data_IF_003420833251
#
_entry.id   IF_003420833251
#
_cell.length_a   1.000
_cell.length_b   1.000
_cell.length_c   1.000
_cell.angle_alpha   90.00
_cell.angle_beta   90.00
_cell.angle_gamma   90.00
#
_symmetry.space_group_name_H-M   'P 1'
#
loop_
_entity.id
_entity.type
_entity.pdbx_description
1 polymer ?
#
# COMPACT_ATOMS: atom_id res chain seq x y z
N UNK A 1 -24.02 17.95 16.57
CA UNK A 1 -23.75 17.49 17.54
C UNK A 1 -23.61 18.45 18.39
N UNK A 2 -24.73 18.88 19.68
CA UNK A 2 -23.78 19.74 20.79
C UNK A 2 -23.44 19.49 21.46
N UNK A 3 -22.30 20.11 21.81
CA UNK A 3 -21.23 19.73 22.16
C UNK A 3 -20.98 19.57 23.69
N UNK A 4 -22.39 20.44 24.35
CA UNK A 4 -22.19 20.44 26.02
C UNK A 4 -22.66 18.86 26.31
N UNK A 5 -23.57 18.27 25.66
CA UNK A 5 -23.81 16.85 26.07
C UNK A 5 -22.89 15.89 26.29
N UNK A 6 -21.33 16.02 25.85
CA UNK A 6 -20.52 15.04 25.82
C UNK A 6 -19.36 15.66 26.60
N UNK A 7 -18.67 14.88 27.06
CA UNK A 7 -17.24 14.81 27.05
C UNK A 7 -16.28 13.86 26.29
N UNK A 8 -15.49 14.83 26.52
CA UNK A 8 -14.31 13.98 25.32
C UNK A 8 -13.11 13.53 25.51
N UNK A 9 -12.63 12.21 25.26
CA UNK A 9 -11.48 11.95 25.66
C UNK A 9 -10.35 11.54 24.64
N UNK A 10 -9.05 12.66 24.41
CA UNK A 10 -8.09 12.02 23.51
C UNK A 10 -7.40 10.79 24.46
N UNK A 11 -6.91 9.85 23.43
CA UNK A 11 -6.08 9.00 23.86
C UNK A 11 -4.77 8.51 22.92
N UNK A 12 -3.74 8.92 23.53
CA UNK A 12 -2.07 8.70 22.84
C UNK A 12 -1.76 7.10 23.11
N UNK A 13 -1.71 6.30 21.90
CA UNK A 13 -1.48 5.08 21.79
C UNK A 13 -0.42 4.40 21.41
N UNK A 14 0.28 4.37 22.33
CA UNK A 14 1.36 3.54 22.26
C UNK A 14 1.62 1.50 22.30
N UNK A 15 2.53 1.36 22.44
CA UNK A 15 2.73 -0.14 22.11
C UNK A 15 2.46 -1.37 23.09
N UNK A 16 2.81 -0.32 24.79
CA UNK A 16 2.59 -1.36 25.85
C UNK A 16 1.63 -0.66 26.32
N UNK A 17 1.44 1.05 26.76
CA UNK A 17 0.59 1.71 27.40
C UNK A 17 -0.37 2.66 26.85
N UNK A 18 -1.00 3.08 27.32
CA UNK A 18 -2.00 4.08 26.60
C UNK A 18 -2.04 5.26 27.67
N UNK A 19 -1.78 6.79 27.38
CA UNK A 19 -2.45 7.32 28.19
C UNK A 19 -3.26 8.38 27.67
N UNK A 20 -5.06 8.51 28.62
CA UNK A 20 -5.99 9.19 28.01
C UNK A 20 -6.07 10.79 29.00
N UNK A 21 -6.57 11.26 28.49
CA UNK A 21 -7.03 12.81 29.09
C UNK A 21 -8.51 12.84 28.74
N UNK A 22 -9.15 13.10 29.87
CA UNK A 22 -10.67 13.20 29.57
C UNK A 22 -10.43 15.03 29.65
N UNK A 23 -11.51 15.84 28.89
CA UNK A 23 -11.65 17.71 29.14
C UNK A 23 -13.09 17.62 28.85
N UNK A 24 -14.08 18.47 29.74
CA UNK A 24 -14.86 18.72 29.00
C UNK A 24 -15.12 20.01 27.59
N UNK A 25 -16.65 19.90 27.38
CA UNK A 25 -16.92 21.05 26.25
C UNK A 25 -16.14 22.49 26.54
N UNK A 26 -15.68 22.74 27.52
CA UNK A 26 -15.02 24.43 27.62
C UNK A 26 -13.63 24.09 27.88
N UNK A 27 -13.06 22.83 27.48
CA UNK A 27 -11.80 22.30 27.81
C UNK A 27 -10.90 22.27 29.30
N UNK A 28 -11.86 22.23 30.02
CA UNK A 28 -11.55 21.58 31.50
C UNK A 28 -10.74 20.79 31.54
N UNK A 29 -9.23 20.62 32.13
CA UNK A 29 -9.34 19.07 31.96
C UNK A 29 -9.47 18.05 33.27
N UNK A 30 -10.59 17.06 33.52
CA UNK A 30 -11.42 16.60 34.35
C UNK A 30 -10.16 15.05 34.81
N UNK A 31 -9.59 14.68 34.74
CA UNK A 31 -8.48 13.80 34.64
C UNK A 31 -8.19 13.38 33.93
N UNK A 32 -6.79 12.10 34.01
CA UNK A 32 -6.44 11.65 32.90
C UNK A 32 -5.71 10.12 33.70
N UNK A 33 -5.29 9.33 33.13
CA UNK A 33 -4.91 7.53 33.37
C UNK A 33 -3.79 7.23 32.91
N UNK A 34 -3.02 6.42 32.74
CA UNK A 34 -2.51 5.77 31.69
C UNK A 34 -1.88 3.87 32.47
N UNK A 35 -2.53 3.53 31.33
CA UNK A 35 -3.05 1.89 31.51
C UNK A 35 -2.36 0.99 30.47
N UNK A 36 -1.52 -0.16 30.40
CA UNK A 36 -1.45 -1.34 30.06
C UNK A 36 -2.38 -1.31 28.34
N UNK A 37 -1.57 -1.56 27.35
CA UNK A 37 -2.07 -1.74 26.53
C UNK A 37 -3.03 -3.11 26.18
N UNK A 38 -3.47 -3.79 27.62
CA UNK A 38 -4.45 -4.87 27.59
C UNK A 38 -5.96 -5.02 27.82
N UNK A 39 -6.54 -5.78 26.97
CA UNK A 39 -8.06 -6.17 26.87
C UNK A 39 -8.35 -5.85 28.37
N UNK A 40 -7.43 -6.96 29.35
CA UNK A 40 -7.80 -6.94 30.83
C UNK A 40 -8.16 -5.23 31.65
N UNK A 41 -7.39 -4.43 30.97
CA UNK A 41 -6.95 -3.27 31.69
C UNK A 41 -7.57 -2.37 30.96
N UNK A 42 -8.47 -2.29 29.90
CA UNK A 42 -9.18 -1.40 29.31
C UNK A 42 -10.34 -0.64 29.56
N UNK A 43 -10.84 -1.82 30.96
CA UNK A 43 -12.38 -1.18 32.08
C UNK A 43 -11.90 -0.34 33.04
N UNK A 44 -10.66 0.12 33.05
CA UNK A 44 -9.77 0.71 33.98
C UNK A 44 -9.67 2.25 33.75
N UNK A 45 -9.47 2.48 32.19
CA UNK A 45 -10.18 3.55 31.10
C UNK A 45 -11.68 4.12 31.93
N UNK A 46 -12.74 3.55 31.48
CA UNK A 46 -13.91 3.56 31.53
C UNK A 46 -14.56 3.74 32.64
N UNK A 47 -13.75 3.57 33.96
CA UNK A 47 -13.61 3.38 35.07
C UNK A 47 -13.51 4.93 35.54
N UNK A 48 -12.16 5.26 35.36
CA UNK A 48 -11.68 6.09 35.68
C UNK A 48 -12.70 7.62 35.25
N UNK A 49 -13.16 7.58 33.68
CA UNK A 49 -13.76 8.84 32.99
C UNK A 49 -15.19 8.73 33.57
N UNK A 50 -15.80 7.91 34.00
CA UNK A 50 -17.05 8.09 34.20
C UNK A 50 -16.50 8.31 35.78
N UNK A 51 -15.56 8.23 37.09
CA UNK A 51 -15.16 8.90 37.81
C UNK A 51 -15.13 10.63 37.36
N UNK A 52 -14.71 10.76 36.68
CA UNK A 52 -14.80 12.35 36.07
C UNK A 52 -15.78 12.99 35.26
N UNK A 53 -16.96 12.17 34.87
CA UNK A 53 -17.98 12.29 34.53
C UNK A 53 -19.26 12.33 35.13
N UNK A 54 -19.73 13.59 36.34
CA UNK A 54 -20.25 13.67 37.27
C UNK A 54 -21.52 13.87 37.00
N UNK A 55 -21.67 14.62 35.61
CA UNK A 55 -23.51 14.86 34.99
C UNK A 55 -23.71 13.86 34.09
N UNK A 56 -23.45 12.52 34.08
CA UNK A 56 -23.84 11.49 33.57
C UNK A 56 -23.54 11.69 31.88
N UNK A 57 -22.85 12.83 31.43
CA UNK A 57 -23.09 13.18 29.59
C UNK A 57 -22.82 11.99 29.03
N UNK A 58 -22.72 12.20 27.92
CA UNK A 58 -21.93 10.85 26.75
C UNK A 58 -20.59 10.84 26.37
N UNK A 59 -20.02 10.15 26.43
CA UNK A 59 -18.39 10.44 26.00
C UNK A 59 -17.78 9.69 24.92
N UNK A 60 -17.26 10.59 24.02
CA UNK A 60 -16.56 10.55 22.63
C UNK A 60 -15.04 9.91 23.11
N UNK A 61 -14.58 8.86 22.48
CA UNK A 61 -13.30 8.62 22.76
C UNK A 61 -12.43 9.30 21.09
N UNK A 62 -11.74 9.69 21.01
CA UNK A 62 -10.57 10.52 20.17
C UNK A 62 -9.30 9.47 20.08
N UNK A 63 -9.11 8.69 19.18
CA UNK A 63 -7.82 8.18 19.12
C UNK A 63 -7.12 8.08 17.68
N UNK A 64 -5.57 8.87 18.31
CA UNK A 64 -4.84 8.83 16.75
C UNK A 64 -4.14 7.26 16.52
N UNK A 65 -4.44 6.76 15.51
CA UNK A 65 -3.98 5.72 14.95
C UNK A 65 -4.76 4.92 15.60
N UNK A 66 -6.00 4.87 15.48
CA UNK A 66 -7.40 3.61 15.47
C UNK A 66 -6.49 2.16 14.81
N UNK A 67 -6.24 2.17 14.03
CA UNK A 67 -5.70 0.85 13.29
C UNK A 67 -4.63 0.35 13.82
N UNK A 68 -3.48 1.35 14.18
CA UNK A 68 -2.11 0.28 14.67
C UNK A 68 -2.67 -0.15 15.95
N UNK A 69 -1.52 0.07 16.88
CA UNK A 69 -1.67 0.20 18.52
C UNK A 69 -3.09 0.31 19.15
N UNK A 70 -3.88 0.91 19.02
CA UNK A 70 -4.57 1.54 19.39
C UNK A 70 -5.67 0.46 19.27
N UNK A 71 -5.65 -0.24 17.86
CA UNK A 71 -6.64 -1.49 17.24
C UNK A 71 -7.42 -1.88 18.89
N UNK A 72 -6.84 -2.85 19.32
CA UNK A 72 -7.72 -3.59 20.36
C UNK A 72 -8.65 -3.19 21.14
N UNK A 73 -8.29 -1.60 21.86
CA UNK A 73 -8.64 -0.64 22.19
C UNK A 73 -10.16 -0.17 21.62
N UNK A 74 -9.87 0.24 20.49
CA UNK A 74 -10.59 0.78 19.44
C UNK A 74 -12.01 -0.08 19.31
N UNK A 75 -11.20 -1.37 18.92
CA UNK A 75 -12.82 -2.66 18.99
C UNK A 75 -13.07 -2.58 19.97
N UNK A 76 -12.78 -2.99 21.33
CA UNK A 76 -13.66 -2.98 22.53
C UNK A 76 -14.23 -1.68 22.82
N UNK A 77 -14.00 -0.62 22.89
CA UNK A 77 -14.79 0.27 22.73
C UNK A 77 -16.40 0.67 22.19
N UNK A 78 -15.78 -0.13 20.50
CA UNK A 78 -17.12 0.04 19.66
C UNK A 78 -18.14 -0.87 19.97
N UNK A 79 -17.45 -2.31 20.48
CA UNK A 79 -18.03 -3.42 21.06
C UNK A 79 -19.03 -2.87 22.05
N UNK A 80 -18.75 -2.30 23.00
CA UNK A 80 -19.25 -1.41 23.97
C UNK A 80 -20.53 -0.36 24.06
N UNK A 81 -20.56 0.09 22.62
CA UNK A 81 -21.60 1.05 21.86
C UNK A 81 -20.49 2.47 22.38
N UNK A 82 -19.61 2.45 22.82
CA UNK A 82 -18.92 4.38 22.94
C UNK A 82 -18.75 4.74 21.29
N UNK A 83 -18.65 5.74 21.03
CA UNK A 83 -18.06 6.82 20.15
C UNK A 83 -16.86 7.18 20.56
N UNK A 84 -16.68 6.46 19.20
CA UNK A 84 -14.74 6.23 19.15
C UNK A 84 -14.73 7.07 17.23
N UNK A 85 -13.81 8.04 17.58
CA UNK A 85 -13.62 9.07 16.53
C UNK A 85 -11.83 8.66 16.35
N UNK A 86 -11.69 8.71 15.00
CA UNK A 86 -10.48 8.51 14.39
C UNK A 86 -9.79 10.01 13.75
N UNK A 87 -8.75 10.60 14.67
CA UNK A 87 -7.78 11.67 14.91
C UNK A 87 -6.56 11.22 13.51
N UNK A 88 -6.82 12.08 13.00
CA UNK A 88 -5.42 12.16 11.72
C UNK A 88 -3.86 13.01 12.84
N UNK A 89 -3.19 12.32 12.78
CA UNK A 89 -2.10 12.44 13.51
C UNK A 89 -1.62 13.80 13.22
N UNK A 90 -1.92 14.67 12.00
CA UNK A 90 -1.85 16.02 11.37
C UNK A 90 -2.42 17.24 12.40
N UNK A 91 -3.75 16.50 12.67
CA UNK A 91 -4.56 17.76 12.94
C UNK A 91 -4.30 17.81 14.36
N UNK A 92 -4.37 16.33 15.58
CA UNK A 92 -3.64 16.57 17.01
C UNK A 92 -2.27 17.40 16.56
N UNK A 93 -0.99 17.01 16.03
CA UNK A 93 0.00 18.01 15.91
C UNK A 93 0.18 19.49 15.37
N UNK A 94 -1.09 20.00 14.76
CA UNK A 94 -2.02 21.30 15.05
C UNK A 94 -2.39 21.76 16.15
N UNK A 95 -3.15 20.59 16.81
CA UNK A 95 -3.62 21.34 18.08
C UNK A 95 -2.10 21.56 18.83
N UNK A 96 -1.67 20.57 19.16
CA UNK A 96 -0.48 20.87 20.35
C UNK A 96 0.39 21.97 20.10
N UNK A 97 0.53 22.38 18.49
CA UNK A 97 1.58 23.72 18.55
C UNK A 97 0.53 25.11 18.99
N UNK A 98 -1.07 24.88 19.09
CA UNK A 98 -1.22 26.47 19.56
C UNK A 98 -1.90 26.71 20.80
N UNK A 99 -0.82 25.71 21.32
CA UNK A 99 -0.47 25.51 22.91
C UNK A 99 0.70 26.19 22.85
N UNK A 100 0.83 27.12 22.44
CA UNK A 100 2.35 28.36 22.80
C UNK A 100 3.92 27.60 22.86
N UNK A 101 4.74 28.70 22.62
CA UNK A 101 6.12 28.38 22.83
C UNK A 101 6.83 27.42 24.10
N UNK A 102 6.37 26.81 24.82
CA UNK A 102 6.51 26.11 25.81
C UNK A 102 6.03 24.72 26.09
N UNK A 103 5.68 24.20 24.48
CA UNK A 103 5.85 22.95 24.62
C UNK A 103 6.29 21.54 24.97
N UNK A 104 6.19 21.16 26.37
CA UNK A 104 6.41 19.99 26.71
C UNK A 104 5.82 19.17 25.78
N UNK A 105 6.53 18.28 25.39
CA UNK A 105 6.79 16.59 24.93
C UNK A 105 5.93 15.80 25.87
N UNK A 106 4.98 15.37 25.90
CA UNK A 106 4.74 14.37 27.25
C UNK A 106 3.22 13.75 26.77
N UNK A 107 3.24 12.31 26.64
CA UNK A 107 1.96 11.91 26.22
C UNK A 107 0.84 11.89 26.95
N UNK A 108 0.89 12.83 28.02
CA UNK A 108 -0.62 13.90 28.85
C UNK A 108 -0.52 14.63 27.58
N UNK A 109 0.31 15.42 27.27
CA UNK A 109 0.08 16.85 26.38
C UNK A 109 -0.86 15.98 24.69
N UNK A 110 0.12 14.55 24.36
CA UNK A 110 -0.20 14.65 23.33
C UNK A 110 -1.61 13.88 23.32
N UNK A 111 -2.06 13.30 24.28
CA UNK A 111 -3.51 12.80 25.00
C UNK A 111 -4.63 13.97 24.82
N UNK A 112 -3.95 15.08 25.46
CA UNK A 112 -4.93 16.31 25.44
C UNK A 112 -5.69 16.70 24.33
N UNK A 113 -4.10 16.98 23.55
CA UNK A 113 -4.45 17.37 22.05
C UNK A 113 -5.30 16.53 20.99
N UNK A 114 -5.28 15.44 21.32
CA UNK A 114 -6.56 14.36 20.25
C UNK A 114 -7.60 14.90 21.30
N UNK A 115 -7.88 14.76 22.23
CA UNK A 115 -8.96 15.43 22.94
C UNK A 115 -9.81 16.84 22.54
N UNK A 116 -8.88 17.89 22.40
CA UNK A 116 -9.28 18.86 21.97
C UNK A 116 -9.33 19.18 20.16
N UNK A 117 -8.99 17.90 19.81
CA UNK A 117 -9.22 17.79 18.30
C UNK A 117 -10.55 17.15 17.90
N UNK A 118 -11.11 16.09 18.99
CA UNK A 118 -12.01 15.17 18.92
C UNK A 118 -12.99 16.43 19.45
N UNK A 119 -13.17 17.45 20.68
CA UNK A 119 -14.06 18.41 20.86
C UNK A 119 -14.22 19.70 20.33
N UNK A 120 -12.98 20.18 18.73
CA UNK A 120 -13.25 21.34 18.11
C UNK A 120 -13.74 20.45 16.72
N UNK A 121 -13.52 19.52 16.24
CA UNK A 121 -14.14 18.68 15.11
C UNK A 121 -14.88 17.59 14.97
N UNK A 122 -15.91 17.78 16.32
CA UNK A 122 -16.40 16.26 16.27
C UNK A 122 -17.07 15.53 15.19
N UNK A 123 -18.31 16.98 14.45
CA UNK A 123 -19.05 16.70 13.16
C UNK A 123 -17.60 16.39 12.20
N UNK A 124 -16.85 16.43 12.05
CA UNK A 124 -15.54 16.29 10.85
C UNK A 124 -15.07 15.20 10.59
N UNK A 125 -14.51 14.44 12.32
CA UNK A 125 -13.91 13.39 12.10
C UNK A 125 -14.46 11.98 12.01
N UNK A 126 -14.22 11.46 10.99
CA UNK A 126 -15.06 9.77 10.75
C UNK A 126 -15.05 8.99 12.19
N UNK A 127 -15.69 8.10 12.27
CA UNK A 127 -15.79 7.48 13.26
C UNK A 127 -14.32 6.21 12.62
N UNK A 128 -14.26 5.92 13.96
CA UNK A 128 -13.37 4.62 14.08
C UNK A 128 -13.87 3.54 13.07
N UNK A 129 -13.42 3.15 12.17
CA UNK A 129 -14.62 1.70 11.88
C UNK A 129 -13.01 0.93 11.60
N UNK A 130 -12.39 0.03 12.71
CA UNK A 130 -11.20 -1.43 12.47
C UNK A 130 -12.06 -2.39 12.30
N UNK A 131 -12.59 -2.50 11.02
CA UNK A 131 -12.50 -3.89 10.46
C UNK A 131 -11.91 -5.05 10.30
N UNK A 132 -11.61 -6.24 10.77
CA UNK A 132 -10.91 -6.90 10.60
C UNK A 132 -10.70 -7.71 9.24
N UNK A 133 -12.04 -7.96 8.74
CA UNK A 133 -11.28 -8.43 7.18
C UNK A 133 -10.46 -7.61 6.23
N UNK A 134 -10.59 -6.09 6.31
CA UNK A 134 -9.84 -5.23 5.56
C UNK A 134 -8.24 -5.09 6.30
N UNK A 135 -8.44 -4.65 7.92
CA UNK A 135 -6.63 -4.49 8.90
C UNK A 135 -6.29 -5.83 8.25
N UNK A 136 -6.90 -7.32 8.08
CA UNK A 136 -6.08 -8.56 8.11
C UNK A 136 -5.84 -8.16 6.41
N UNK A 137 -6.16 -8.16 5.65
CA UNK A 137 -6.10 -8.15 4.00
C UNK A 137 -5.01 -6.92 4.10
N UNK A 138 -4.75 -5.82 4.92
CA UNK A 138 -3.80 -4.80 4.98
C UNK A 138 -2.24 -5.36 5.17
N UNK A 139 -2.20 -6.25 6.52
CA UNK A 139 -1.42 -6.96 6.62
C UNK A 139 -0.58 -8.09 5.78
N UNK A 140 -1.34 -8.34 4.95
CA UNK A 140 -1.06 -9.31 3.80
C UNK A 140 -0.24 -8.43 3.01
N UNK A 141 -1.06 -7.31 2.35
CA UNK A 141 -0.62 -6.52 1.88
C UNK A 141 0.65 -6.12 2.11
N UNK A 142 0.72 -5.64 2.97
CA UNK A 142 2.21 -5.23 3.71
C UNK A 142 3.42 -6.05 3.23
N UNK A 143 3.21 -7.31 3.98
CA UNK A 143 3.59 -8.52 4.00
C UNK A 143 4.36 -9.31 2.27
N UNK A 144 3.41 -8.89 1.63
CA UNK A 144 3.64 -9.09 0.40
C UNK A 144 4.57 -7.86 -0.41
N UNK A 145 4.47 -6.51 0.29
CA UNK A 145 5.42 -5.74 -0.72
C UNK A 145 6.86 -6.08 -0.17
N UNK A 146 6.66 -6.35 1.61
CA UNK A 146 8.01 -6.81 1.95
C UNK A 146 8.73 -7.82 1.40
N UNK A 147 8.08 -8.74 0.90
CA UNK A 147 8.60 -10.07 0.52
C UNK A 147 9.44 -9.24 -1.14
N UNK A 148 8.49 -8.82 -1.86
CA UNK A 148 9.21 -8.25 -3.24
C UNK A 148 9.73 -7.16 -2.81
N UNK A 149 10.60 -6.40 -1.92
CA UNK A 149 11.61 -5.39 -1.69
C UNK A 149 12.28 -6.74 -1.67
N UNK A 150 12.55 -7.79 -0.67
CA UNK A 150 13.71 -7.97 -0.33
C UNK A 150 14.13 -9.08 -1.05
N UNK A 151 13.03 -9.47 -2.28
CA UNK A 151 13.36 -10.50 -3.78
C UNK A 151 14.60 -9.68 -4.86
N UNK A 152 14.06 -7.95 -4.75
CA UNK A 152 14.23 -6.99 -5.69
C UNK A 152 15.91 -6.75 -5.20
N UNK A 153 16.28 -7.01 -3.76
CA UNK A 153 17.58 -6.95 -3.25
C UNK A 153 18.47 -8.22 -3.75
N UNK A 154 17.46 -8.92 -3.14
CA UNK A 154 18.47 -10.50 -3.72
C UNK A 154 18.87 -10.95 -5.62
N UNK A 155 18.07 -10.28 -5.98
CA UNK A 155 18.29 -10.10 -7.78
C UNK A 155 19.47 -9.16 -7.97
N UNK A 156 19.29 -7.96 -7.33
CA UNK A 156 20.36 -6.80 -7.79
C UNK A 156 21.78 -7.55 -7.08
N UNK A 157 21.72 -8.42 -6.19
CA UNK A 157 23.02 -9.33 -5.47
C UNK A 157 23.29 -10.61 -6.40
N UNK A 158 22.28 -10.89 -7.03
CA UNK A 158 22.64 -11.90 -8.08
C UNK A 158 23.14 -11.85 -9.16
N UNK A 159 22.87 -10.35 -9.89
CA UNK A 159 23.53 -9.64 -10.56
C UNK A 159 24.79 -9.17 -10.61
N UNK A 160 25.30 -8.79 -8.90
CA UNK A 160 26.64 -8.33 -8.80
C UNK A 160 27.41 -9.58 -8.76
N UNK A 161 27.04 -11.46 -8.29
CA UNK A 161 27.55 -12.31 -8.40
C UNK A 161 27.73 -13.01 -10.13
N UNK A 162 26.97 -13.06 -10.65
CA UNK A 162 26.73 -13.43 -12.20
C UNK A 162 27.39 -12.79 -12.98
N UNK A 163 27.82 -11.23 -12.69
CA UNK A 163 28.43 -9.82 -13.53
C UNK A 163 30.22 -10.80 -13.33
N UNK A 164 30.48 -11.21 -12.56
CA UNK A 164 32.00 -12.18 -12.68
C UNK A 164 32.16 -13.48 -12.57
N UNK A 165 31.27 -14.44 -12.68
CA UNK A 165 31.26 -15.59 -12.65
C UNK A 165 30.79 -15.76 -14.50
N UNK A 166 30.16 -14.72 -14.99
CA UNK A 166 29.68 -15.42 -16.41
C UNK A 166 29.18 -13.77 -17.18
N UNK A 167 30.25 -13.28 -17.65
CA UNK A 167 30.38 -11.60 -17.78
C UNK A 167 29.30 -11.21 -19.06
N UNK A 168 28.67 -12.32 -19.79
CA UNK A 168 27.81 -12.39 -20.53
C UNK A 168 26.48 -13.25 -20.45
N UNK A 169 26.29 -13.50 -18.78
CA UNK A 169 25.19 -13.61 -18.54
C UNK A 169 23.75 -13.22 -18.69
N UNK A 170 23.79 -11.70 -19.04
CA UNK A 170 22.64 -10.97 -19.40
C UNK A 170 22.18 -11.86 -20.87
N UNK A 171 22.84 -12.51 -21.77
CA UNK A 171 22.80 -12.84 -22.87
C UNK A 171 22.14 -14.70 -22.67
N UNK A 172 21.75 -15.28 -21.77
CA UNK A 172 21.24 -16.46 -21.34
C UNK A 172 20.00 -16.70 -21.06
N UNK A 173 19.39 -15.82 -20.54
CA UNK A 173 18.13 -15.74 -20.12
C UNK A 173 17.62 -14.19 -19.73
N UNK A 174 16.33 -13.61 -20.77
CA UNK A 174 15.53 -12.41 -20.56
C UNK A 174 15.33 -11.93 -18.96
N UNK A 175 15.27 -12.87 -18.23
CA UNK A 175 15.28 -12.56 -16.70
C UNK A 175 15.89 -13.37 -15.71
N UNK A 176 16.77 -12.92 -15.53
CA UNK A 176 17.77 -13.60 -14.18
C UNK A 176 16.64 -14.57 -13.54
N UNK A 177 15.87 -14.06 -12.87
CA UNK A 177 15.10 -14.56 -11.87
C UNK A 177 13.70 -15.45 -11.96
N UNK A 178 13.67 -15.94 -12.87
CA UNK A 178 12.59 -17.07 -13.68
C UNK A 178 13.22 -18.35 -13.37
N UNK A 179 12.03 -19.39 -12.46
CA UNK A 179 12.53 -20.17 -12.42
C UNK A 179 13.30 -21.13 -13.37
N UNK A 180 13.63 -21.07 -14.93
CA UNK A 180 14.43 -21.78 -15.12
C UNK A 180 15.79 -20.93 -15.35
N UNK A 181 15.83 -20.13 -14.69
CA UNK A 181 17.12 -19.37 -14.95
C UNK A 181 17.70 -19.22 -13.43
N UNK A 182 16.58 -19.59 -12.16
CA UNK A 182 17.11 -19.79 -11.00
C UNK A 182 17.82 -21.64 -10.90
N UNK A 183 17.32 -22.38 -11.43
CA UNK A 183 17.41 -23.34 -11.52
C UNK A 183 18.90 -23.78 -11.94
N UNK A 184 19.40 -22.94 -13.11
CA UNK A 184 20.62 -22.86 -14.24
C UNK A 184 21.61 -22.39 -13.32
N UNK A 185 21.28 -21.19 -12.22
CA UNK A 185 22.45 -20.83 -11.57
C UNK A 185 22.33 -21.70 -10.06
N UNK A 186 21.11 -22.70 -10.32
CA UNK A 186 21.87 -23.43 -8.56
C UNK A 186 22.19 -24.55 -8.99
N UNK A 187 22.21 -25.45 -10.18
CA UNK A 187 23.42 -26.38 -10.96
C UNK A 187 24.65 -26.16 -11.53
N UNK A 188 24.34 -24.83 -12.06
CA UNK A 188 25.92 -24.49 -12.75
C UNK A 188 26.31 -22.42 -12.37
N UNK A 189 26.09 -22.31 -10.42
CA UNK A 189 26.85 -21.07 -10.13
C UNK A 189 28.08 -20.39 -10.68
N UNK A 190 29.28 -21.19 -11.16
CA UNK A 190 30.28 -21.00 -12.35
C UNK A 190 30.41 -21.55 -12.99
N UNK A 191 31.24 -21.05 -14.26
CA UNK A 191 31.67 -21.99 -15.59
C UNK A 191 32.55 -23.69 -15.04
N UNK A 192 32.95 -23.63 -14.21
CA UNK A 192 33.52 -25.15 -13.57
C UNK A 192 32.52 -26.32 -14.08
N UNK A 193 31.47 -26.06 -13.63
CA UNK A 193 30.31 -26.86 -13.66
C UNK A 193 30.01 -27.08 -15.04
N UNK A 194 29.90 -26.31 -15.89
CA UNK A 194 29.78 -26.13 -17.30
C UNK A 194 30.40 -27.02 -17.96
N UNK A 195 31.88 -27.58 -17.47
CA UNK A 195 33.23 -28.10 -18.10
C UNK A 195 32.82 -29.49 -18.32
N UNK A 196 32.74 -29.77 -19.63
CA UNK A 196 32.28 -30.94 -20.07
C UNK A 196 31.07 -31.54 -21.05
N UNK A 197 29.71 -30.37 -20.59
CA UNK A 197 28.67 -30.43 -20.73
C UNK A 197 28.53 -30.21 -22.11
N UNK A 198 27.27 -30.71 -22.83
CA UNK A 198 27.59 -30.68 -24.28
C UNK A 198 25.65 -29.52 -24.46
N UNK A 199 25.57 -29.66 -25.50
CA UNK A 199 24.28 -28.94 -25.89
C UNK A 199 23.23 -29.37 -25.16
N UNK A 200 23.11 -31.00 -25.81
CA UNK A 200 22.00 -31.77 -25.70
C UNK A 200 21.90 -32.06 -23.82
N UNK A 201 22.72 -32.00 -23.41
CA UNK A 201 22.99 -32.54 -21.62
C UNK A 201 22.43 -31.04 -20.67
N UNK A 202 22.46 -29.92 -21.60
CA UNK A 202 21.74 -28.56 -21.57
C UNK A 202 20.65 -28.48 -21.61
N UNK A 203 20.23 -29.17 -22.44
CA UNK A 203 18.92 -29.17 -23.12
C UNK A 203 18.09 -29.90 -22.34
N UNK A 204 18.51 -30.95 -21.91
CA UNK A 204 17.80 -32.31 -21.27
C UNK A 204 17.07 -31.73 -19.95
N UNK A 205 18.33 -31.25 -19.29
CA UNK A 205 18.10 -30.47 -17.52
C UNK A 205 17.18 -29.21 -18.05
N UNK A 206 17.33 -27.98 -19.06
CA UNK A 206 16.33 -27.27 -19.01
C UNK A 206 15.00 -27.64 -19.27
N UNK A 207 14.88 -28.32 -20.29
CA UNK A 207 13.49 -28.13 -21.29
C UNK A 207 12.47 -28.52 -20.46
N UNK A 208 12.45 -29.52 -19.15
CA UNK A 208 11.69 -29.70 -18.18
C UNK A 208 11.17 -28.29 -17.18
N UNK A 209 12.01 -27.62 -16.81
CA UNK A 209 11.92 -26.75 -15.81
C UNK A 209 11.19 -25.10 -16.96
N UNK A 210 11.74 -25.34 -17.95
CA UNK A 210 11.08 -24.52 -19.04
C UNK A 210 9.73 -24.67 -19.73
N UNK A 211 9.21 -25.81 -19.16
CA UNK A 211 8.28 -25.99 -19.53
C UNK A 211 7.91 -26.03 -21.28
N UNK A 212 9.15 -26.64 -21.92
CA UNK A 212 9.36 -27.12 -22.70
C UNK A 212 9.55 -25.48 -24.05
N UNK A 213 10.27 -24.42 -23.20
CA UNK A 213 10.44 -23.09 -24.03
C UNK A 213 11.97 -23.21 -24.38
N UNK A 214 12.46 -23.76 -23.24
CA UNK A 214 14.25 -23.67 -23.79
C UNK A 214 14.67 -24.40 -25.12
N UNK A 215 15.10 -23.67 -26.02
CA UNK A 215 15.67 -23.89 -27.27
C UNK A 215 16.88 -24.68 -27.33
N UNK A 216 17.66 -25.29 -28.49
CA UNK A 216 18.57 -25.57 -28.48
C UNK A 216 19.49 -24.65 -28.75
N UNK A 217 18.73 -23.58 -29.50
CA UNK A 217 19.71 -22.66 -30.15
C UNK A 217 19.66 -21.58 -28.52
N UNK A 218 19.13 -22.03 -27.49
CA UNK A 218 19.36 -21.28 -26.25
C UNK A 218 20.67 -21.50 -25.71
N UNK A 219 20.73 -22.80 -25.37
CA UNK A 219 21.83 -24.01 -24.89
C UNK A 219 22.97 -23.31 -25.76
N UNK A 220 23.13 -23.43 -27.15
CA UNK A 220 24.12 -23.20 -27.69
C UNK A 220 24.67 -21.51 -27.75
N UNK A 221 23.76 -20.78 -27.34
CA UNK A 221 24.39 -19.36 -27.09
C UNK A 221 24.60 -19.05 -25.96
N UNK A 222 24.34 -20.08 -24.64
CA UNK A 222 24.50 -20.30 -23.32
C UNK A 222 26.52 -20.46 -23.02
N UNK A 223 26.65 -21.95 -24.06
CA UNK A 223 27.70 -22.36 -24.00
C UNK A 223 29.02 -21.56 -24.80
N UNK A 224 28.74 -21.37 -25.85
CA UNK A 224 29.64 -20.19 -26.72
C UNK A 224 29.26 -18.94 -26.26
N UNK A 225 28.66 -18.15 -25.38
CA UNK A 225 29.20 -17.37 -24.21
C UNK A 225 30.05 -17.28 -23.56
N UNK A 226 29.65 -18.80 -22.80
CA UNK A 226 30.87 -19.05 -21.75
C UNK A 226 32.21 -19.43 -22.32
N UNK A 227 32.34 -19.81 -23.26
CA UNK A 227 33.00 -20.18 -24.17
C UNK A 227 34.47 -18.90 -24.12
N UNK A 228 33.73 -18.11 -24.89
CA UNK A 228 34.15 -16.72 -25.31
C UNK A 228 34.36 -15.77 -24.25
N UNK A 229 33.58 -15.82 -23.10
CA UNK A 229 34.10 -15.09 -21.75
C UNK A 229 35.04 -15.25 -21.50
N UNK A 230 36.37 -16.76 -21.70
CA UNK A 230 37.58 -16.67 -21.43
C UNK A 230 37.68 -16.25 -19.50
N UNK A 231 36.62 -16.48 -18.70
CA UNK A 231 37.14 -16.28 -17.19
C UNK A 231 37.89 -17.27 -16.71
N UNK A 232 38.91 -17.40 -16.19
CA UNK A 232 39.46 -18.28 -15.58
C UNK A 232 39.05 -18.13 -13.84
N UNK A 233 39.36 -19.46 -12.91
CA UNK A 233 38.57 -19.61 -12.04
C UNK A 233 39.84 -19.29 -10.92
N UNK A 234 39.37 -18.62 -10.25
CA UNK A 234 40.57 -18.17 -8.91
C UNK A 234 40.52 -18.80 -7.43
N UNK A 235 41.78 -18.79 -7.03
CA UNK A 235 41.44 -19.79 -5.64
C UNK A 235 39.94 -19.81 -5.00
N UNK A 236 39.09 -18.58 -4.82
CA UNK A 236 38.30 -18.73 -4.08
C UNK A 236 36.81 -18.82 -4.84
N UNK A 237 37.20 -19.50 -5.41
CA UNK A 237 35.64 -19.89 -6.76
C UNK A 237 34.64 -20.54 -6.09
N UNK A 238 35.02 -21.73 -4.57
CA UNK A 238 33.86 -22.09 -4.25
C UNK A 238 33.46 -21.24 -2.90
N UNK A 239 33.76 -20.26 -2.43
CA UNK A 239 33.43 -19.12 -1.67
C UNK A 239 32.06 -18.27 -2.53
N UNK A 240 32.61 -17.97 -3.65
CA UNK A 240 31.43 -17.41 -4.68
C UNK A 240 30.65 -18.22 -4.71
N UNK A 241 30.62 -19.32 -5.41
CA UNK A 241 29.42 -20.42 -5.68
C UNK A 241 28.87 -20.46 -4.74
N UNK A 242 28.88 -20.37 -3.39
CA UNK A 242 28.26 -20.46 -2.19
C UNK A 242 27.63 -19.18 -1.97
N UNK A 243 27.89 -18.23 -2.52
CA UNK A 243 27.45 -17.08 -1.68
C UNK A 243 25.62 -17.03 -3.15
N UNK A 244 26.59 -17.45 -4.81
CA UNK A 244 25.17 -17.50 -5.47
C UNK A 244 24.40 -18.51 -5.46
N UNK A 245 24.34 -19.37 -4.66
CA UNK A 245 23.33 -20.75 -4.49
C UNK A 245 23.07 -20.11 -3.10
N UNK A 246 23.33 -19.75 -2.36
CA UNK A 246 22.96 -19.24 -1.30
C UNK A 246 21.66 -17.92 -1.44
N UNK A 247 21.98 -17.40 -2.54
CA UNK A 247 20.73 -16.13 -3.09
C UNK A 247 19.71 -16.79 -3.94
N UNK A 248 20.26 -17.90 -4.94
CA UNK A 248 19.69 -18.56 -5.48
C UNK A 248 18.11 -19.32 -4.60
N UNK A 249 18.62 -19.80 -3.50
CA UNK A 249 17.67 -20.41 -2.44
C UNK A 249 16.85 -19.48 -1.64
N UNK A 250 17.47 -18.48 -1.44
CA UNK A 250 16.62 -17.14 -0.86
C UNK A 250 15.76 -17.16 -1.73
N UNK A 251 15.62 -16.66 -3.20
CA UNK A 251 15.07 -16.44 -4.22
C UNK A 251 13.59 -16.89 -4.14
N UNK A 252 14.18 -18.68 -4.36
CA UNK A 252 13.06 -19.67 -4.42
C UNK A 252 11.94 -19.50 -3.34
N UNK A 253 12.73 -19.55 -2.21
CA UNK A 253 11.84 -19.20 -0.96
C UNK A 253 11.01 -18.20 -0.85
N UNK A 254 11.60 -16.88 -1.27
CA UNK A 254 10.53 -15.54 -1.67
C UNK A 254 9.43 -15.68 -2.55
N UNK A 255 9.74 -16.70 -3.67
CA UNK A 255 8.92 -17.05 -4.54
C UNK A 255 7.54 -18.05 -4.11
N UNK A 256 8.22 -18.74 -3.29
CA UNK A 256 7.23 -19.87 -2.16
C UNK A 256 5.98 -18.71 -1.18
N UNK A 257 7.06 -18.24 -0.84
CA UNK A 257 6.22 -17.39 0.15
C UNK A 257 5.34 -16.48 -0.30
N UNK A 258 5.44 -15.67 -1.41
CA UNK A 258 4.87 -15.03 -2.36
C UNK A 258 3.73 -15.18 -2.61
N UNK A 259 3.66 -17.06 -3.45
CA UNK A 259 2.74 -17.32 -3.74
C UNK A 259 1.81 -18.02 -2.93
N UNK A 260 2.24 -18.10 -1.52
CA UNK A 260 1.18 -18.60 0.01
C UNK A 260 0.21 -17.46 -0.28
N UNK A 261 1.15 -16.29 0.13
CA UNK A 261 0.36 -14.77 0.42
C UNK A 261 -0.65 -14.34 -0.76
N UNK A 262 -0.33 -14.45 -1.77
CA UNK A 262 -0.85 -14.28 -3.07
C UNK A 262 -2.62 -15.09 -3.15
N UNK A 263 -2.33 -16.44 -2.91
CA UNK A 263 -3.37 -17.17 -2.72
C UNK A 263 -4.27 -16.96 -1.46
N UNK A 264 -3.68 -16.23 -0.68
CA UNK A 264 -4.71 -16.02 0.55
C UNK A 264 -5.07 -14.16 0.85
N UNK A 265 -4.27 -13.81 -0.40
CA UNK A 265 -5.13 -12.62 -0.78
C UNK A 265 -6.41 -12.41 -1.83
N UNK A 266 -6.02 -13.80 -2.51
CA UNK A 266 -7.29 -14.04 -3.77
C UNK A 266 -8.56 -14.58 -3.08
N UNK A 267 -7.86 -15.75 -1.67
CA UNK A 267 -9.07 -15.87 -1.22
C UNK A 267 -9.99 -15.21 -0.27
N UNK A 268 -9.39 -13.37 0.31
CA UNK A 268 -9.91 -12.68 0.62
C UNK A 268 -10.67 -11.79 -0.17
N UNK A 269 -10.43 -11.74 -1.07
CA UNK A 269 -10.74 -11.07 -2.02
C UNK A 269 -12.02 -11.58 -2.69
N UNK A 270 -12.17 -12.49 -2.96
CA UNK A 270 -13.51 -13.57 -3.20
C UNK A 270 -14.66 -13.70 -1.84
N UNK A 271 -13.76 -13.68 -0.83
CA UNK A 271 -15.22 -12.97 0.31
C UNK A 271 -15.57 -12.20 0.76
N UNK A 272 -14.42 -11.03 0.19
CA UNK A 272 -15.40 -9.72 0.18
C UNK A 272 -16.24 -9.20 -0.76
N UNK A 273 -16.64 -10.02 -1.29
CA UNK A 273 -17.36 -9.68 -2.59
C UNK A 273 -16.92 -8.87 -4.01
N UNK A 274 -15.81 -8.03 -4.02
CA UNK A 274 -15.91 -7.01 -4.18
C UNK A 274 -15.50 -7.04 -6.07
N UNK A 275 -15.86 -6.23 -6.93
CA UNK A 275 -16.03 -6.28 -8.07
C UNK A 275 -15.00 -5.14 -9.36
N UNK A 276 -13.86 -4.80 -8.67
CA UNK A 276 -13.08 -3.82 -8.74
C UNK A 276 -12.17 -4.72 -9.62
N UNK A 277 -11.81 -5.87 -10.10
CA UNK A 277 -11.41 -6.62 -10.84
C UNK A 277 -12.02 -6.46 -12.20
N UNK A 278 -13.22 -5.95 -12.52
CA UNK A 278 -14.00 -5.77 -13.55
C UNK A 278 -13.33 -4.65 -14.39
N UNK A 279 -12.84 -3.61 -13.80
CA UNK A 279 -12.16 -2.65 -14.40
C UNK A 279 -10.83 -3.03 -15.13
N UNK A 280 -10.75 -2.70 -16.51
CA UNK A 280 -9.64 -3.50 -17.62
C UNK A 280 -8.54 -2.76 -17.12
N UNK A 281 -7.86 -3.64 -16.53
CA UNK A 281 -6.34 -3.55 -16.63
C UNK A 281 -6.06 -3.71 -14.77
N UNK A 282 -7.10 -4.05 -13.61
CA UNK A 282 -6.76 -4.67 -12.76
C UNK A 282 -7.27 -5.97 -12.25
N UNK A 283 -5.53 -6.21 -11.83
CA UNK A 283 -5.74 -7.37 -11.50
C UNK A 283 -6.21 -7.79 -9.84
N UNK A 284 -6.42 -8.67 -9.58
CA UNK A 284 -6.77 -9.25 -7.73
C UNK A 284 -5.34 -8.53 -6.95
N UNK A 285 -4.22 -8.30 -7.27
CA UNK A 285 -3.06 -7.80 -6.87
C UNK A 285 -3.43 -6.45 -6.40
N UNK A 286 -3.93 -5.61 -7.35
CA UNK A 286 -3.92 -4.29 -7.53
C UNK A 286 -5.20 -4.09 -6.52
N UNK A 287 -6.35 -4.35 -7.14
CA UNK A 287 -7.70 -4.77 -5.94
C UNK A 287 -7.58 -4.77 -4.83
N UNK A 288 -6.56 -5.87 -4.06
CA UNK A 288 -6.36 -6.02 -2.53
C UNK A 288 -5.97 -4.62 -2.20
N UNK A 289 -4.62 -4.22 -3.16
CA UNK A 289 -3.68 -3.20 -2.53
C UNK A 289 -4.84 -2.15 -2.60
N UNK A 290 -5.62 -1.60 -3.05
CA UNK A 290 -6.89 -0.52 -3.07
C UNK A 290 -7.62 -0.64 -2.07
N UNK A 291 -8.19 -1.87 -1.57
CA UNK A 291 -9.24 -2.37 -1.06
C UNK A 291 -8.35 -2.33 0.69
N UNK A 292 -7.02 -3.12 0.35
CA UNK A 292 -6.38 -2.59 1.72
C UNK A 292 -6.38 -1.22 2.95
N UNK A 293 -5.69 -0.17 1.60
CA UNK A 293 -6.16 1.12 1.91
C UNK A 293 -6.65 1.89 2.18
N UNK A 294 -8.23 1.98 1.46
CA UNK A 294 -9.37 2.57 1.39
C UNK A 294 -10.27 1.58 2.75
N UNK A 295 -10.25 0.54 3.37
CA UNK A 295 -10.86 -0.05 3.91
C UNK A 295 -12.52 -0.14 4.04
N UNK A 296 -13.49 0.01 4.87
CA UNK A 296 -14.71 0.05 4.38
C UNK A 296 -14.88 1.76 3.99
N UNK A 297 -15.50 2.03 2.67
CA UNK A 297 -15.84 2.58 1.89
C UNK A 297 -17.28 3.38 2.48
N UNK A 298 -17.65 2.82 3.48
CA UNK A 298 -18.36 3.69 4.13
C UNK A 298 -18.23 5.29 4.88
N UNK A 299 -16.66 4.88 5.58
CA UNK A 299 -15.90 5.85 6.38
C UNK A 299 -16.34 7.50 5.22
N UNK A 300 -15.73 7.01 3.53
CA UNK A 300 -16.37 8.28 3.41
C UNK A 300 -17.19 8.60 2.53
N UNK A 301 -17.66 10.09 2.92
CA UNK A 301 -18.99 10.32 2.89
C UNK A 301 -19.39 11.11 1.19
N UNK A 302 -18.33 10.79 0.25
CA UNK A 302 -18.48 11.14 -1.32
C UNK A 302 -16.64 10.37 -1.82
N UNK A 303 -16.58 10.39 -2.80
CA UNK A 303 -16.00 10.35 -4.02
C UNK A 303 -14.75 11.82 -3.59
N UNK A 304 -14.86 12.72 -3.23
CA UNK A 304 -13.96 14.06 -2.78
C UNK A 304 -12.79 13.82 -2.03
N UNK A 305 -14.09 12.90 -1.05
CA UNK A 305 -12.85 12.74 0.72
C UNK A 305 -12.38 11.32 -0.18
N UNK A 306 -12.62 10.90 -0.80
CA UNK A 306 -11.56 9.98 -1.08
C UNK A 306 -10.22 10.24 -2.07
N UNK A 307 -10.65 11.16 -2.45
CA UNK A 307 -9.29 11.60 -3.41
C UNK A 307 -8.54 12.49 -2.67
N UNK A 308 -8.91 12.98 -1.89
CA UNK A 308 -8.37 14.00 -0.38
C UNK A 308 -7.57 12.66 0.23
N UNK A 309 -8.26 11.78 0.63
CA UNK A 309 -7.56 10.67 1.76
C UNK A 309 -6.52 9.82 0.98
N UNK A 310 -6.64 10.16 -0.41
CA UNK A 310 -5.81 9.42 -1.58
C UNK A 310 -4.02 10.27 -1.89
N UNK A 311 -4.42 11.69 -1.43
CA UNK A 311 -3.37 12.55 -1.58
C UNK A 311 -3.96 12.73 -3.24
N UNK A 312 -5.19 12.86 -3.81
CA UNK A 312 -4.73 12.93 -5.78
C UNK A 312 -5.23 14.60 -5.99
N UNK A 313 -6.49 14.75 -4.91
CA UNK A 313 -7.49 16.26 -5.31
C UNK A 313 -6.36 17.38 -4.54
N UNK A 314 -6.31 18.13 -5.72
CA UNK A 314 -5.43 19.43 -5.49
C UNK A 314 -5.72 20.35 -4.07
N UNK A 315 -4.95 20.92 -3.63
CA UNK A 315 -5.51 22.15 -2.21
C UNK A 315 -5.63 23.49 -2.96
N UNK A 316 -6.95 23.86 -3.36
CA UNK A 316 -6.90 25.03 -3.39
C UNK A 316 -6.39 26.09 -2.94
N UNK A 317 -5.22 26.86 -2.52
CA UNK A 317 -5.34 27.93 -2.27
C UNK A 317 -5.51 29.12 -2.38
N UNK A 318 -6.34 29.97 -2.13
CA UNK A 318 -6.42 31.36 -2.40
C UNK A 318 -6.21 32.33 -1.51
N UNK A 319 -5.86 33.47 -1.86
CA UNK A 319 -5.82 34.87 -1.10
C UNK A 319 -5.99 35.90 -1.84
N UNK A 320 -6.52 36.80 -1.60
CA UNK A 320 -7.23 37.92 -2.07
C UNK A 320 -8.02 37.85 -3.36
N UNK A 321 -8.74 36.78 -3.48
CA UNK A 321 -9.48 36.40 -4.22
C UNK A 321 -8.49 35.48 -5.77
N UNK A 322 -6.99 35.25 -5.60
CA UNK A 322 -6.40 34.65 -6.76
C UNK A 322 -6.03 33.50 -6.21
N UNK A 323 -7.15 32.79 -6.63
CA UNK A 323 -6.92 31.23 -6.17
C UNK A 323 -5.58 30.23 -7.13
N UNK A 324 -5.09 29.26 -6.58
CA UNK A 324 -3.87 28.63 -7.07
C UNK A 324 -4.23 26.95 -6.70
N UNK A 325 -4.25 26.14 -7.67
CA UNK A 325 -4.46 24.67 -7.24
C UNK A 325 -2.50 24.17 -7.10
N UNK A 326 -2.35 23.37 -5.96
CA UNK A 326 -1.15 23.02 -5.63
C UNK A 326 -1.17 21.88 -5.33
N UNK A 327 -0.08 20.96 -6.03
CA UNK A 327 -0.03 19.43 -5.60
C UNK A 327 -0.06 19.50 -4.02
N UNK A 328 -0.82 18.50 -3.20
CA UNK A 328 -1.03 17.97 -2.06
C UNK A 328 0.39 17.44 -1.68
N UNK A 329 0.85 17.65 -0.39
CA UNK A 329 2.38 16.63 0.32
C UNK A 329 1.53 15.05 1.50
N UNK A 330 0.47 15.97 1.39
CA UNK A 330 -0.43 15.11 2.36
C UNK A 330 -1.61 13.76 1.66
N UNK A 331 -1.85 12.80 2.23
CA UNK A 331 -3.10 11.93 1.96
C UNK A 331 -1.92 10.19 2.48
N UNK A 332 -2.71 9.22 1.85
CA UNK A 332 -2.52 8.21 2.04
C UNK A 332 -1.44 7.98 0.62
N UNK A 333 -0.35 7.91 0.59
CA UNK A 333 1.42 7.81 0.02
C UNK A 333 1.17 6.17 -1.29
N UNK A 334 0.31 5.19 -0.66
CA UNK A 334 0.20 3.78 -0.99
C UNK A 334 -0.95 4.00 -1.83
N UNK A 335 -1.85 4.09 -1.37
CA UNK A 335 -3.17 4.41 -2.56
C UNK A 335 -2.65 5.12 -3.84
N UNK A 336 -2.35 6.17 -3.07
CA UNK A 336 -1.35 7.24 -4.34
C UNK A 336 -1.21 6.59 -5.43
N UNK A 337 0.32 5.95 -4.95
CA UNK A 337 1.42 5.35 -5.75
C UNK A 337 0.19 4.32 -6.76
N UNK A 338 -0.53 3.25 -6.00
CA UNK A 338 -1.11 2.34 -6.71
C UNK A 338 -2.08 2.71 -7.25
N UNK A 339 -3.01 4.10 -7.57
CA UNK A 339 -3.80 4.63 -8.30
C UNK A 339 -3.29 5.07 -9.68
N UNK A 340 -1.72 6.15 -9.28
CA UNK A 340 -1.17 6.32 -10.71
C UNK A 340 -0.30 5.28 -11.05
N UNK A 341 0.00 4.05 -10.59
CA UNK A 341 0.08 2.89 -11.57
C UNK A 341 -0.21 2.28 -12.21
N UNK A 342 -2.00 2.41 -11.63
CA UNK A 342 -3.18 1.71 -12.50
C UNK A 342 -3.31 3.03 -13.81
N UNK A 343 -3.12 4.18 -13.85
CA UNK A 343 -3.41 5.04 -14.64
C UNK A 343 -2.47 5.01 -15.43
N UNK A 344 -1.06 4.84 -15.35
CA UNK A 344 -0.23 4.73 -16.33
C UNK A 344 -0.33 3.29 -17.02
N UNK A 345 -0.51 2.01 -16.59
CA UNK A 345 -0.96 0.91 -17.54
C UNK A 345 -2.04 1.23 -18.04
N UNK A 346 -3.10 1.67 -17.65
CA UNK A 346 -4.43 2.49 -18.52
C UNK A 346 -4.10 3.02 -19.90
N UNK A 347 -3.34 3.80 -19.81
CA UNK A 347 -2.79 4.36 -21.16
C UNK A 347 -1.44 4.14 -21.53
N UNK A 348 -1.36 3.25 -21.46
CA UNK A 348 -0.09 2.13 -22.66
C UNK A 348 -0.78 1.45 -23.88
N UNK A 349 -0.18 1.59 -24.82
CA UNK A 349 -0.31 1.02 -25.94
C UNK A 349 0.41 -0.30 -26.02
N UNK A 350 0.15 -1.42 -26.95
CA UNK A 350 1.00 -2.34 -27.43
C UNK A 350 1.85 -2.09 -28.54
N UNK A 351 2.90 -3.01 -28.91
CA UNK A 351 4.00 -3.06 -29.81
C UNK A 351 3.24 -2.61 -31.03
N UNK A 352 1.51 -2.93 -31.37
CA UNK A 352 1.01 -2.74 -32.33
C UNK A 352 0.15 -1.65 -32.66
N UNK A 353 0.46 -0.90 -31.31
CA UNK A 353 -0.53 0.45 -31.32
C UNK A 353 -1.82 0.28 -30.72
N UNK A 354 -2.10 -0.95 -29.94
CA UNK A 354 -3.80 -1.10 -29.19
C UNK A 354 -3.88 -0.79 -28.05
N UNK A 355 -4.59 0.34 -27.74
CA UNK A 355 -4.62 1.18 -26.16
C UNK A 355 -5.05 -0.16 -24.93
N UNK A 356 -4.55 0.00 -24.11
CA UNK A 356 -5.16 -0.84 -23.21
C UNK A 356 -6.66 -0.81 -22.55
N UNK A 357 -6.53 0.26 -22.52
CA UNK A 357 -8.40 1.11 -22.47
C UNK A 357 -8.22 2.07 -23.43
N UNK A 358 -9.10 2.45 -24.10
CA UNK A 358 -9.25 3.47 -25.33
C UNK A 358 -9.92 4.36 -24.80
N UNK A 359 -10.95 4.57 -23.95
CA UNK A 359 -11.51 5.58 -23.40
C UNK A 359 -10.67 6.27 -22.41
N UNK A 360 -9.76 5.59 -21.39
CA UNK A 360 -8.59 6.57 -20.73
C UNK A 360 -7.51 6.89 -21.90
N UNK A 361 -7.01 6.25 -22.79
CA UNK A 361 -5.83 6.42 -23.67
C UNK A 361 -6.85 7.80 -24.42
N UNK A 362 -8.20 7.97 -24.62
CA UNK A 362 -8.42 8.92 -25.33
C UNK A 362 -8.81 10.59 -24.48
N UNK A 363 -8.90 10.21 -23.25
CA UNK A 363 -9.21 11.21 -22.09
C UNK A 363 -7.91 11.51 -21.73
N UNK A 364 -6.44 10.86 -21.91
CA UNK A 364 -5.32 11.27 -21.81
C UNK A 364 -4.84 11.98 -23.02
N UNK A 365 -4.98 11.71 -23.72
CA UNK A 365 -4.46 12.49 -25.36
C UNK A 365 -5.23 13.67 -25.20
N UNK A 366 -6.90 13.95 -24.55
CA UNK A 366 -7.41 15.21 -24.63
C UNK A 366 -7.14 15.90 -23.59
N UNK A 367 -6.30 15.59 -22.54
CA UNK A 367 -5.74 16.50 -21.50
C UNK A 367 -4.32 17.17 -21.95
N UNK A 368 -3.65 16.28 -22.56
CA UNK A 368 -2.55 16.20 -23.40
C UNK A 368 -2.77 17.34 -24.48
N UNK A 369 -3.94 17.57 -25.45
CA UNK A 369 -4.02 18.05 -26.36
C UNK A 369 -4.51 19.92 -25.69
N UNK A 370 -5.09 19.58 -24.04
CA UNK A 370 -5.57 20.99 -23.43
C UNK A 370 -4.12 21.71 -22.89
N UNK A 371 -2.84 21.00 -23.58
CA UNK A 371 -1.87 21.85 -22.64
C UNK A 371 -0.96 20.82 -21.33
N UNK A 372 -1.50 20.18 -21.41
CA UNK A 372 -1.13 19.54 -19.56
C UNK A 372 -0.30 18.52 -20.62
N UNK A 373 0.75 18.76 -19.13
CA UNK A 373 2.17 17.74 -18.71
C UNK A 373 1.75 16.61 -18.73
N UNK A 374 2.27 15.39 -19.45
CA UNK A 374 1.91 13.49 -18.96
C UNK A 374 1.29 13.70 -17.52
N UNK A 375 2.40 14.00 -17.08
CA UNK A 375 2.07 13.95 -15.85
C UNK A 375 0.75 14.17 -14.89
N UNK A 376 0.77 15.34 -15.15
CA UNK A 376 -0.99 16.45 -14.80
C UNK A 376 -1.59 15.42 -15.67
N UNK A 377 -1.79 14.92 -17.04
CA UNK A 377 -2.87 13.90 -17.27
C UNK A 377 -3.28 12.48 -16.94
N UNK A 378 -2.57 12.24 -16.13
CA UNK A 378 -1.91 11.14 -15.59
C UNK A 378 -3.12 11.19 -14.02
N UNK A 379 -2.57 12.67 -13.39
CA UNK A 379 -3.13 12.93 -11.95
C UNK A 379 -4.79 13.17 -12.44
N UNK A 380 -5.16 13.69 -13.76
CA UNK A 380 -6.65 13.89 -14.16
C UNK A 380 -7.33 12.07 -13.85
N UNK A 381 -6.52 11.41 -14.82
CA UNK A 381 -7.15 9.67 -14.92
C UNK A 381 -6.95 9.25 -13.28
N UNK A 382 -5.84 9.57 -12.47
CA UNK A 382 -6.16 9.03 -11.26
C UNK A 382 -7.11 9.60 -10.53
N UNK A 383 -7.94 10.58 -10.61
CA UNK A 383 -8.90 11.43 -9.92
C UNK A 383 -10.43 10.83 -10.44
N UNK A 384 -10.05 10.47 -11.55
CA UNK A 384 -11.10 9.75 -12.74
C UNK A 384 -11.64 8.41 -11.88
N UNK A 385 -10.46 7.89 -11.81
CA UNK A 385 -10.49 6.08 -11.19
C UNK A 385 -11.01 6.00 -9.60
N UNK A 386 -10.01 6.95 -8.87
CA UNK A 386 -11.09 7.41 -7.29
C UNK A 386 -12.62 7.68 -6.98
N UNK A 387 -13.02 7.85 -8.78
CA UNK A 387 -14.50 8.62 -8.39
C UNK A 387 -14.88 7.00 -8.87
N UNK A 388 -14.68 6.33 -9.85
CA UNK A 388 -15.59 4.82 -10.42
C UNK A 388 -15.08 4.47 -9.55
N UNK A 389 -13.90 4.12 -8.86
CA UNK A 389 -13.89 3.18 -7.43
C UNK A 389 -14.70 3.19 -6.58
N UNK A 390 -14.50 4.55 -5.92
CA UNK A 390 -15.87 5.04 -5.01
C UNK A 390 -17.13 4.74 -5.13
N UNK A 391 -17.30 4.70 -6.56
CA UNK A 391 -19.00 4.71 -6.95
C UNK A 391 -19.24 3.12 -7.03
N UNK A 392 -18.61 1.95 -7.48
CA UNK A 392 -18.62 0.58 -7.50
C UNK A 392 -18.32 0.27 -5.98
N UNK A 393 -17.24 0.77 -5.13
CA UNK A 393 -17.24 0.15 -3.84
C UNK A 393 -18.71 0.31 -2.80
N UNK A 394 -19.07 1.43 -3.53
CA UNK A 394 -20.22 1.94 -2.47
C UNK A 394 -21.87 1.31 -3.17
N UNK A 395 -21.54 1.01 -3.94
CA UNK A 395 -23.01 0.84 -4.50
C UNK A 395 -22.93 -0.91 -5.22
N UNK A 396 -21.74 -1.61 -4.78
CA UNK A 396 -21.24 -2.88 -5.12
C UNK A 396 -21.61 -3.08 -6.76
N UNK A 397 -21.20 -2.60 -7.44
CA UNK A 397 -21.52 -2.95 -8.86
C UNK A 397 -20.30 -3.36 -9.69
N UNK A 398 -20.16 -3.03 -11.00
CA UNK A 398 -19.27 -3.97 -11.62
C UNK A 398 -19.41 -2.63 -12.72
N UNK A 399 -17.60 -2.76 -13.11
CA UNK A 399 -17.21 -1.40 -14.14
C UNK A 399 -17.78 -1.77 -15.68
N UNK A 400 -18.58 -0.53 -15.74
CA UNK A 400 -19.48 -0.50 -17.21
C UNK A 400 -18.39 0.48 -18.27
N UNK A 401 -17.74 -0.21 -18.84
CA UNK A 401 -17.42 0.71 -19.98
C UNK A 401 -18.13 1.97 -20.64
N UNK A 402 -18.06 3.36 -20.55
CA UNK A 402 -18.32 4.11 -20.93
C UNK A 402 -18.96 4.18 -22.65
N UNK A 403 -20.28 3.59 -23.22
CA UNK A 403 -19.85 4.17 -24.30
C UNK A 403 -19.29 5.80 -25.08
N UNK A 404 -18.40 5.33 -26.02
CA UNK A 404 -17.90 6.38 -26.21
C UNK A 404 -18.77 6.85 -27.54
N UNK A 405 -19.88 7.79 -27.26
CA UNK A 405 -20.75 8.26 -28.60
C UNK A 405 -19.57 8.85 -29.44
N UNK A 406 -19.71 8.13 -30.74
CA UNK A 406 -18.26 9.66 -31.61
C UNK A 406 -19.30 10.51 -31.62
N UNK A 407 -18.21 11.69 -31.23
CA UNK A 407 -18.31 13.17 -31.24
C UNK A 407 -18.68 13.72 -32.59
N UNK A 408 -19.10 13.26 -33.68
CA UNK A 408 -19.45 13.12 -34.90
C UNK A 408 -21.13 13.93 -34.69
N UNK A 409 -21.44 13.93 -34.20
CA UNK A 409 -23.12 14.64 -34.64
C UNK A 409 -23.71 15.66 -33.13
N UNK A 410 -23.17 17.05 -33.32
CA UNK A 410 -24.14 17.61 -32.30
C UNK A 410 -23.63 19.13 -33.63
N UNK A 411 -23.95 19.74 -34.33
CA UNK A 411 -24.14 20.97 -34.70
C UNK A 411 -24.28 22.08 -33.20
#
# INVERSE_FOLDING_TARGET
>A
MVKENFIYVGIDLHKETHTAVTIDCYNQKLGEITFPNRPADFPKLVTKVKKCNTDAKEVVYGLENAYGYGRPLAVWLIDKRYFVKDVNTAISHRQAKHRGAMYRKSDSDDAEAIALATLNMLDKLPDACPNDAYWSLGQLVHRRDNIMKQRTRLVNQLHEQLCIAYPSYKQFFNDISRPTALYFWEHYPSRKYLKGKSVEDLRTELVPVSHNKCSTKTCEKILDAVASDKVKNNAYQDARDMVTLSIVSDLQHYDSQLAEVDKMLEQMYKMLGCTLTTIPGVNVITAVKILAEIGDIKRFSNANKLAQFAGIAPLHLSSSGKGKDVATKQGNRRLQATIYFLAIQMVQVSSKGTPRNSVVRAYYEKRKAEGKTSQQALICISRRLISVIYGMLKNGTEYRMPVVENAGEKL
#
